data_IF_560119701588
#
_entry.id   IF_560119701588
#
_cell.length_a   1.000
_cell.length_b   1.000
_cell.length_c   1.000
_cell.angle_alpha   90.00
_cell.angle_beta   90.00
_cell.angle_gamma   90.00
#
_symmetry.space_group_name_H-M   'P 1'
#
loop_
_entity.id
_entity.type
_entity.pdbx_description
1 polymer ?
#
# COMPACT_ATOMS: atom_id res chain seq x y z
N UNK A 1 49.11 -35.36 2.01
CA UNK A 1 48.44 -34.20 1.47
C UNK A 1 47.43 -34.65 0.47
N UNK A 2 45.56 -34.51 0.49
CA UNK A 2 45.36 -32.86 0.90
C UNK A 2 44.36 -33.21 0.70
N UNK A 3 43.65 -32.42 1.80
CA UNK A 3 42.09 -32.78 1.88
C UNK A 3 41.61 -31.45 1.21
N UNK A 4 41.11 -32.22 0.13
CA UNK A 4 40.39 -31.46 -0.84
C UNK A 4 38.47 -31.25 -0.51
N UNK A 5 38.72 -30.15 0.58
CA UNK A 5 37.09 -29.82 1.08
C UNK A 5 35.67 -29.48 0.13
N UNK A 6 35.10 -30.38 -0.34
CA UNK A 6 34.44 -30.03 -1.36
C UNK A 6 33.74 -29.28 -1.10
N UNK A 7 33.69 -27.91 -1.57
CA UNK A 7 33.02 -26.75 -1.16
C UNK A 7 31.51 -26.81 -0.94
N UNK A 8 31.23 -26.37 -0.06
CA UNK A 8 29.69 -26.55 0.37
C UNK A 8 28.82 -25.43 -0.18
N UNK A 9 28.00 -25.83 -1.11
CA UNK A 9 27.22 -24.61 -1.72
C UNK A 9 26.70 -23.55 -0.89
N UNK A 10 27.48 -22.62 -0.94
CA UNK A 10 27.27 -21.33 0.07
C UNK A 10 25.62 -21.25 -0.40
N UNK A 11 24.56 -22.12 0.51
CA UNK A 11 22.84 -21.62 0.44
C UNK A 11 23.14 -20.12 1.32
N UNK A 12 23.64 -18.91 0.28
CA UNK A 12 22.82 -17.78 1.20
C UNK A 12 21.55 -17.76 1.45
N UNK A 13 21.09 -19.00 2.34
CA UNK A 13 19.92 -18.90 3.05
C UNK A 13 20.22 -17.00 3.79
N UNK A 14 19.04 -16.32 2.85
CA UNK A 14 19.17 -15.05 3.30
C UNK A 14 18.34 -14.97 4.88
N UNK A 15 18.82 -14.21 5.62
CA UNK A 15 18.54 -14.53 7.25
C UNK A 15 17.25 -13.81 7.09
N UNK A 16 16.25 -14.41 8.19
CA UNK A 16 14.89 -13.89 8.16
C UNK A 16 14.31 -12.72 8.08
N UNK A 17 15.73 -12.11 7.92
CA UNK A 17 15.63 -10.23 8.19
C UNK A 17 16.01 -9.91 6.51
N UNK A 18 16.47 -10.65 5.76
CA UNK A 18 16.36 -10.19 4.08
C UNK A 18 15.40 -11.15 3.37
N UNK A 19 14.45 -11.89 4.11
CA UNK A 19 13.15 -12.21 3.69
C UNK A 19 12.26 -11.78 3.25
N UNK A 20 12.11 -10.10 3.51
CA UNK A 20 10.60 -8.87 2.91
C UNK A 20 10.53 -8.99 2.36
N UNK A 21 10.69 -9.00 1.34
CA UNK A 21 10.69 -8.35 -0.74
C UNK A 21 10.46 -9.75 -1.31
N UNK A 22 9.52 -10.30 -0.88
CA UNK A 22 8.75 -11.39 -1.74
C UNK A 22 6.88 -11.20 -1.98
N UNK A 23 6.86 -10.67 -0.84
CA UNK A 23 5.32 -10.41 -0.57
C UNK A 23 4.80 -9.07 -1.18
N UNK A 24 4.69 -8.81 -2.42
CA UNK A 24 3.78 -7.54 -2.87
C UNK A 24 3.08 -6.35 -2.41
N UNK A 25 3.97 -5.97 -1.51
CA UNK A 25 3.58 -5.09 -0.09
C UNK A 25 4.48 -4.04 -0.17
N UNK A 26 4.04 -3.09 0.80
CA UNK A 26 4.28 -1.13 0.60
C UNK A 26 6.03 -1.97 1.10
N UNK A 27 6.56 -1.20 0.70
CA UNK A 27 8.24 -1.09 1.74
C UNK A 27 8.14 0.35 2.50
N UNK A 28 9.05 0.08 3.66
CA UNK A 28 9.26 1.05 4.37
C UNK A 28 9.35 2.41 4.36
N UNK A 29 9.66 2.72 3.12
CA UNK A 29 9.98 4.01 2.31
C UNK A 29 8.44 4.39 2.23
N UNK A 30 8.22 3.61 1.42
CA UNK A 30 6.48 4.02 0.68
C UNK A 30 5.88 4.15 1.90
N UNK A 31 5.64 3.75 2.64
CA UNK A 31 4.65 3.59 4.36
C UNK A 31 5.28 5.33 5.30
N UNK A 32 6.60 5.84 4.89
CA UNK A 32 7.03 6.57 5.41
C UNK A 32 6.29 7.99 4.69
N UNK A 33 6.00 7.67 3.05
CA UNK A 33 6.25 9.01 2.51
C UNK A 33 4.19 9.26 2.43
N UNK A 34 3.81 7.89 2.86
CA UNK A 34 2.43 7.91 2.96
C UNK A 34 2.09 9.03 4.23
N UNK A 35 2.75 9.78 4.88
CA UNK A 35 2.31 10.61 5.51
C UNK A 35 2.73 11.88 5.15
N UNK A 36 3.21 11.99 3.93
CA UNK A 36 3.87 13.46 3.43
C UNK A 36 1.87 13.90 2.44
N UNK A 37 2.17 15.19 2.87
CA UNK A 37 0.35 15.63 2.20
C UNK A 37 -0.16 14.75 0.98
N UNK A 38 0.75 15.47 -0.43
CA UNK A 38 0.42 15.17 -1.45
C UNK A 38 0.39 13.94 -2.14
N UNK A 39 1.23 13.63 -1.14
CA UNK A 39 1.92 11.66 -1.65
C UNK A 39 0.59 11.14 -1.24
N UNK A 40 0.28 10.89 0.20
CA UNK A 40 -0.43 10.18 0.99
C UNK A 40 -1.93 10.33 0.47
N UNK A 41 -2.33 11.51 0.09
CA UNK A 41 -3.66 11.94 -0.73
C UNK A 41 -3.81 11.41 -2.21
N UNK A 42 -2.85 11.49 -2.74
CA UNK A 42 -2.87 10.94 -4.19
C UNK A 42 -2.67 9.86 -4.20
N UNK A 43 -2.13 8.95 -3.50
CA UNK A 43 -2.09 7.11 -3.38
C UNK A 43 -3.18 6.68 -2.83
N UNK A 44 -4.13 7.30 -1.52
CA UNK A 44 -5.16 6.88 -1.27
C UNK A 44 -6.27 7.03 -2.55
N UNK A 45 -6.46 8.44 -3.26
CA UNK A 45 -7.54 8.96 -3.95
C UNK A 45 -7.26 7.86 -5.48
N UNK A 46 -6.06 7.60 -5.92
CA UNK A 46 -5.97 6.61 -6.96
C UNK A 46 -6.12 5.30 -6.15
N UNK A 47 -6.24 4.61 -5.38
CA UNK A 47 -6.71 2.92 -5.11
C UNK A 47 -7.82 3.21 -4.92
N UNK A 48 -8.67 4.27 -4.44
CA UNK A 48 -9.87 4.24 -4.47
C UNK A 48 -10.85 4.37 -6.33
N UNK A 49 -10.40 5.04 -6.91
CA UNK A 49 -10.63 5.41 -8.17
C UNK A 49 -10.40 3.73 -9.05
N UNK A 50 -9.51 2.99 -8.70
CA UNK A 50 -8.44 1.80 -9.28
C UNK A 50 -9.94 0.85 -8.84
N UNK A 51 -9.94 0.95 -7.37
CA UNK A 51 -10.76 0.08 -6.88
C UNK A 51 -12.08 0.01 -7.20
N UNK A 52 -12.77 1.14 -7.85
CA UNK A 52 -14.01 1.40 -8.04
C UNK A 52 -14.01 1.08 -9.30
N UNK A 53 -13.24 1.65 -10.19
CA UNK A 53 -13.21 0.93 -11.88
C UNK A 53 -13.41 -0.67 -11.44
N UNK A 54 -12.76 -1.09 -11.33
CA UNK A 54 -12.47 -2.83 -11.17
C UNK A 54 -13.97 -2.79 -10.82
N UNK A 55 -14.40 -2.41 -9.77
CA UNK A 55 -15.63 -3.20 -9.07
C UNK A 55 -17.08 -2.57 -9.21
N UNK A 56 -17.25 -1.43 -10.30
CA UNK A 56 -18.65 -0.92 -10.89
C UNK A 56 -19.63 -1.43 -10.28
N UNK A 57 -19.85 -2.34 -10.87
CA UNK A 57 -20.75 -3.49 -11.10
C UNK A 57 -21.59 -4.27 -9.26
N UNK A 58 -20.62 -3.55 -8.49
CA UNK A 58 -20.88 -3.91 -6.99
C UNK A 58 -20.87 -2.69 -5.97
N UNK A 59 -21.24 -3.49 -4.87
CA UNK A 59 -20.99 -1.92 -3.63
C UNK A 59 -19.55 -2.08 -3.18
N UNK A 60 -19.18 -1.23 -4.28
CA UNK A 60 -17.91 -1.27 -4.48
C UNK A 60 -17.24 -0.51 -3.04
N UNK A 61 -18.12 0.49 -2.26
CA UNK A 61 -17.42 1.10 -1.30
C UNK A 61 -17.69 0.61 0.21
N UNK A 62 -18.72 -0.31 0.06
CA UNK A 62 -18.28 -1.72 1.17
C UNK A 62 -17.40 -2.51 1.18
N UNK A 63 -17.31 -3.15 -0.11
CA UNK A 63 -16.23 -4.12 -0.27
C UNK A 63 -14.80 -3.67 -0.51
N UNK A 64 -14.43 -2.49 -0.87
CA UNK A 64 -13.81 -1.39 -0.66
C UNK A 64 -12.91 -1.31 0.58
N UNK A 65 -13.79 -1.03 1.37
CA UNK A 65 -13.36 -0.96 3.22
C UNK A 65 -12.39 -2.14 3.36
N UNK A 66 -13.52 -3.21 2.81
CA UNK A 66 -13.18 -4.62 3.04
C UNK A 66 -12.09 -4.88 2.69
N UNK A 67 -10.92 -4.66 1.56
CA UNK A 67 -10.43 -4.87 0.43
C UNK A 67 -9.21 -3.87 1.15
N UNK A 68 -9.40 -2.36 2.02
CA UNK A 68 -8.66 -1.65 2.71
C UNK A 68 -7.70 -2.53 3.67
N UNK A 69 -8.73 -2.91 4.95
CA UNK A 69 -8.56 -3.57 5.93
C UNK A 69 -7.57 -5.25 5.36
N UNK A 70 -8.11 -5.71 4.69
CA UNK A 70 -7.42 -6.61 4.38
C UNK A 70 -6.19 -6.73 3.45
N UNK A 71 -5.96 -5.17 2.99
CA UNK A 71 -4.63 -4.99 2.37
C UNK A 71 -3.37 -4.83 3.73
N UNK A 72 -4.41 -4.07 4.80
CA UNK A 72 -3.56 -3.06 5.98
C UNK A 72 -3.12 -4.49 6.67
N UNK A 73 -4.13 -5.41 6.83
CA UNK A 73 -3.79 -6.69 7.46
C UNK A 73 -2.50 -7.46 7.52
N UNK A 74 -1.82 -7.53 5.53
CA UNK A 74 -1.01 -8.00 5.40
C UNK A 74 0.63 -7.80 5.66
N UNK A 75 0.81 -6.48 6.02
CA UNK A 75 1.83 -6.48 7.11
C UNK A 75 1.74 -4.78 7.91
N UNK A 76 2.41 -4.47 8.62
CA UNK A 76 2.58 -3.49 9.34
C UNK A 76 2.86 -2.56 9.20
N UNK A 77 3.92 -2.13 7.81
CA UNK A 77 3.75 -1.60 6.66
C UNK A 77 2.66 -1.14 5.73
N UNK A 78 2.14 -2.02 5.46
CA UNK A 78 0.93 -1.81 4.57
C UNK A 78 -0.12 -0.95 5.59
N UNK A 79 -0.48 -1.60 6.97
CA UNK A 79 -1.44 -0.54 7.87
C UNK A 79 -0.74 1.05 8.25
N UNK A 80 0.53 0.69 8.02
CA UNK A 80 1.17 2.74 8.46
C UNK A 80 0.94 2.84 6.79
N UNK A 81 0.84 2.44 6.02
CA UNK A 81 1.09 3.25 4.56
C UNK A 81 -0.23 3.79 4.73
N UNK A 82 -1.38 2.75 4.92
CA UNK A 82 -3.11 2.50 4.72
C UNK A 82 -3.22 3.94 5.51
N UNK A 83 -2.94 4.06 6.56
CA UNK A 83 -3.44 5.13 7.40
C UNK A 83 -2.70 6.42 7.53
N UNK A 84 -1.42 6.64 7.08
CA UNK A 84 -1.40 7.65 6.00
C UNK A 84 -2.10 7.99 4.86
N UNK A 85 -2.30 7.52 4.02
CA UNK A 85 -3.16 8.03 3.48
C UNK A 85 -4.49 7.99 3.59
N UNK A 86 -5.22 7.56 4.01
CA UNK A 86 -6.50 7.63 4.91
C UNK A 86 -6.76 9.08 5.44
N UNK A 87 -5.84 9.54 6.06
CA UNK A 87 -5.05 10.70 7.18
C UNK A 87 -5.65 11.69 6.26
N UNK A 88 -4.68 11.52 5.00
CA UNK A 88 -4.70 12.59 4.00
C UNK A 88 -6.04 12.57 3.04
N UNK A 89 -6.57 12.07 3.06
CA UNK A 89 -7.62 11.65 2.50
C UNK A 89 -9.22 12.23 2.84
N UNK A 90 -9.15 11.75 4.20
CA UNK A 90 -10.12 11.76 4.91
C UNK A 90 -9.98 13.76 5.70
N UNK A 91 -8.99 14.05 5.95
CA UNK A 91 -8.47 15.46 6.06
C UNK A 91 -8.96 16.12 4.85
N UNK A 92 -8.75 15.54 3.74
CA UNK A 92 -9.22 16.63 2.54
C UNK A 92 -10.44 17.07 1.96
N UNK A 93 -11.23 15.75 2.48
CA UNK A 93 -12.70 16.06 2.65
C UNK A 93 -13.31 16.89 3.65
N UNK A 94 -12.56 17.04 4.75
CA UNK A 94 -12.99 18.10 6.06
C UNK A 94 -12.98 19.13 5.65
N UNK A 95 -11.72 19.76 4.98
CA UNK A 95 -11.52 20.72 4.45
C UNK A 95 -12.93 21.38 3.57
N UNK A 96 -13.65 21.12 2.94
CA UNK A 96 -14.75 20.74 1.67
C UNK A 96 -13.99 21.39 0.69
N UNK A 97 -12.66 21.80 0.59
CA UNK A 97 -12.39 22.56 -0.72
C UNK A 97 -11.45 21.16 -1.52
N UNK A 98 -11.48 20.21 -0.69
CA UNK A 98 -10.83 18.60 -1.26
C UNK A 98 -12.28 17.93 -2.08
N UNK A 99 -13.28 18.67 -1.54
CA UNK A 99 -14.33 17.62 -2.38
C UNK A 99 -14.62 17.08 -3.77
N UNK A 100 -14.45 18.50 -4.45
CA UNK A 100 -14.39 18.38 -5.96
C UNK A 100 -12.78 17.94 -6.16
N UNK A 101 -12.15 17.65 -6.03
CA UNK A 101 -11.20 17.37 -6.48
C UNK A 101 -10.79 15.86 -6.22
N UNK A 102 -11.05 15.38 -5.57
CA UNK A 102 -11.26 13.77 -5.07
C UNK A 102 -12.53 13.31 -5.83
N UNK A 103 -13.72 14.28 -5.74
CA UNK A 103 -14.62 13.67 -6.28
C UNK A 103 -14.18 13.50 -8.32
N UNK A 104 -13.47 14.37 -8.76
CA UNK A 104 -13.23 14.58 -10.32
C UNK A 104 -11.96 13.14 -10.21
N UNK A 105 -11.45 12.96 -8.99
CA UNK A 105 -10.21 12.21 -9.26
C UNK A 105 -11.05 10.83 -9.17
N UNK A 106 -11.47 10.40 -8.20
CA UNK A 106 -12.06 9.11 -8.33
C UNK A 106 -13.44 8.62 -9.36
N UNK A 107 -14.34 9.70 -9.65
CA UNK A 107 -15.17 9.65 -10.85
C UNK A 107 -14.89 9.95 -11.96
N UNK A 108 -13.70 10.68 -12.10
CA UNK A 108 -13.16 10.34 -13.68
C UNK A 108 -13.03 9.08 -14.33
N UNK A 109 -13.13 9.27 -15.54
CA UNK A 109 -12.61 8.75 -16.47
C UNK A 109 -11.91 8.19 -17.16
#
# INVERSE_FOLDING_TARGET
MTNAITYPAAYNVLSCEEMTYTEGGVGVVEAAMAWFPLYGWYKAVSAIHDYRKANINSNWVENGMNALVAHAEKSPTNTIHDIGCSFWFIGSCATIIGLVPNALLIFGN
#
